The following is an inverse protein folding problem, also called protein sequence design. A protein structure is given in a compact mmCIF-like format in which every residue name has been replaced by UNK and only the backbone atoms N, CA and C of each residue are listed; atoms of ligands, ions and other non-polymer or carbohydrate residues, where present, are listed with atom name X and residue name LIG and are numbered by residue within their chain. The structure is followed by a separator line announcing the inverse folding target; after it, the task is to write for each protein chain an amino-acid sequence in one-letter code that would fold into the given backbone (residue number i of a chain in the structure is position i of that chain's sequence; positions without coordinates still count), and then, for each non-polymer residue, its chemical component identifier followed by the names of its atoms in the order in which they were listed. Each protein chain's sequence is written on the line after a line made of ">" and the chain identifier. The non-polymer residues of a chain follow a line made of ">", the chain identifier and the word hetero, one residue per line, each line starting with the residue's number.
data_IF_784582996459
#
_entry.id   IF_784582996459
#
_cell.length_a   1.000
_cell.length_b   1.000
_cell.length_c   1.000
_cell.angle_alpha   90.00
_cell.angle_beta   90.00
_cell.angle_gamma   90.00
#
_symmetry.space_group_name_H-M   'P 1'
#
loop_
_entity.id
_entity.type
_entity.pdbx_description
1 polymer ?
#
# COMPACT_ATOMS: atom_id res chain seq x y z
N UNK A 1 -17.68 16.34 0.47
CA UNK A 1 -17.91 16.36 -1.15
C UNK A 1 -16.69 16.98 -1.15
N UNK A 2 -15.59 16.02 -1.23
CA UNK A 2 -13.63 16.40 -1.47
C UNK A 2 -13.11 15.34 -2.30
N UNK A 3 -14.00 15.01 -3.54
CA UNK A 3 -13.01 14.21 -4.62
C UNK A 3 -12.91 15.40 -5.60
N UNK A 4 -11.58 14.67 -6.04
CA UNK A 4 -10.88 15.69 -7.40
C UNK A 4 -10.47 16.88 -7.06
N UNK A 5 -9.08 16.91 -6.50
CA UNK A 5 -8.27 17.50 -7.24
C UNK A 5 -6.85 16.57 -7.48
N UNK A 6 -6.95 15.51 -8.15
CA UNK A 6 -5.83 14.87 -8.72
C UNK A 6 -5.65 15.57 -9.69
N UNK A 7 -4.44 16.09 -9.35
CA UNK A 7 -3.31 16.76 -10.42
C UNK A 7 -3.44 15.67 -11.85
N UNK A 8 -3.99 15.98 -13.09
CA UNK A 8 -4.12 15.36 -14.24
C UNK A 8 -2.58 14.73 -14.48
N UNK A 9 -1.44 15.55 -13.96
CA UNK A 9 0.13 15.31 -14.09
C UNK A 9 0.77 14.12 -13.06
N UNK A 10 -0.01 13.67 -12.12
CA UNK A 10 0.05 13.09 -10.61
C UNK A 10 -0.17 11.17 -11.54
N UNK A 11 -2.09 11.52 -12.06
CA UNK A 11 -2.43 10.80 -12.68
C UNK A 11 -1.77 10.43 -14.09
N UNK A 12 -0.90 10.62 -14.95
CA UNK A 12 -0.52 10.36 -15.74
C UNK A 12 0.77 9.73 -15.60
N UNK A 13 1.45 10.13 -14.10
CA UNK A 13 3.28 9.63 -13.77
C UNK A 13 2.68 8.14 -13.43
N UNK A 14 1.59 8.22 -12.53
CA UNK A 14 1.25 6.59 -11.81
C UNK A 14 1.02 5.58 -12.94
N UNK A 15 0.36 6.09 -13.99
CA UNK A 15 -0.41 5.07 -15.41
C UNK A 15 0.94 4.89 -15.57
N UNK A 16 1.87 6.01 -15.89
CA UNK A 16 3.51 5.46 -16.48
C UNK A 16 4.08 4.66 -15.27
N UNK A 17 3.90 4.39 -14.55
CA UNK A 17 5.17 3.27 -13.78
C UNK A 17 4.04 2.16 -13.97
N UNK A 18 2.84 2.32 -13.92
CA UNK A 18 1.99 0.96 -13.82
C UNK A 18 2.40 0.03 -15.41
N UNK A 19 2.39 1.13 -16.67
CA UNK A 19 3.01 0.81 -17.72
C UNK A 19 4.28 -0.04 -18.14
N UNK A 20 5.10 0.28 -17.25
CA UNK A 20 6.38 0.11 -17.60
C UNK A 20 6.49 -1.65 -17.83
N UNK A 21 7.29 -2.08 -18.49
CA UNK A 21 7.42 -3.68 -18.88
C UNK A 21 7.79 -4.02 -17.05
N UNK A 22 7.31 -5.91 -17.58
CA UNK A 22 7.46 -6.60 -16.24
C UNK A 22 8.32 -6.82 -16.07
N UNK A 23 9.13 -7.52 -14.81
CA UNK A 23 10.29 -7.64 -14.73
C UNK A 23 10.40 -9.02 -14.08
N UNK A 24 11.37 -10.05 -14.48
CA UNK A 24 11.61 -11.39 -13.39
C UNK A 24 11.61 -11.30 -11.91
N UNK A 25 12.08 -10.40 -11.57
CA UNK A 25 12.27 -10.05 -10.00
C UNK A 25 10.59 -9.63 -9.51
N UNK A 26 9.65 -8.92 -10.34
CA UNK A 26 8.50 -8.66 -9.93
C UNK A 26 7.84 -9.87 -10.54
N UNK A 27 7.59 -10.84 -11.35
CA UNK A 27 7.12 -11.73 -10.90
C UNK A 27 7.32 -13.31 -10.18
N UNK A 28 8.71 -13.11 -9.46
CA UNK A 28 8.83 -13.59 -8.52
C UNK A 28 8.42 -13.18 -7.17
N UNK A 29 8.84 -11.94 -7.01
CA UNK A 29 8.00 -11.01 -5.79
C UNK A 29 6.22 -11.61 -6.32
N UNK A 30 5.38 -11.64 -6.50
CA UNK A 30 4.34 -11.69 -6.47
C UNK A 30 4.22 -13.33 -6.31
N UNK A 31 4.71 -14.10 -7.28
CA UNK A 31 4.27 -15.78 -6.38
C UNK A 31 4.56 -15.53 -4.82
N UNK A 32 5.67 -15.23 -4.65
CA UNK A 32 6.09 -15.21 -3.13
C UNK A 32 4.53 -14.48 -2.30
N UNK A 33 4.67 -13.45 -2.91
CA UNK A 33 3.61 -12.83 -1.99
C UNK A 33 2.30 -13.31 -1.71
N UNK A 34 1.69 -13.87 -3.10
CA UNK A 34 0.55 -14.91 -2.91
C UNK A 34 0.23 -16.26 -2.17
N UNK A 35 2.11 -16.60 -1.89
CA UNK A 35 1.58 -17.57 -1.10
C UNK A 35 1.47 -17.05 0.20
N UNK A 36 2.14 -16.14 0.74
CA UNK A 36 1.89 -15.05 2.15
C UNK A 36 0.24 -15.30 2.26
N UNK A 37 0.03 -15.61 3.93
CA UNK A 37 -1.10 -15.72 4.31
C UNK A 37 -1.40 -14.21 4.85
N UNK A 38 -2.32 -14.07 4.38
CA UNK A 38 -3.79 -12.81 4.70
C UNK A 38 -4.33 -13.05 5.47
N UNK A 39 -4.59 -11.50 5.86
CA UNK A 39 -6.01 -11.53 6.70
C UNK A 39 -6.51 -10.73 7.00
N UNK A 40 -7.47 -10.04 7.07
CA UNK A 40 -8.32 -9.27 7.20
C UNK A 40 -8.11 -8.53 8.36
N UNK A 41 -7.67 -7.09 8.22
CA UNK A 41 -7.38 -6.31 9.03
C UNK A 41 -8.42 -5.46 8.98
N UNK A 42 -8.63 -4.81 10.19
CA UNK A 42 -9.68 -3.38 10.44
C UNK A 42 -8.98 -2.24 10.77
N UNK A 43 -9.35 -1.53 10.86
CA UNK A 43 -8.75 0.11 10.75
C UNK A 43 -9.32 0.55 12.54
N UNK A 44 -8.33 1.34 12.75
CA UNK A 44 -8.50 1.68 13.97
C UNK A 44 -9.10 3.03 14.18
N UNK A 45 -10.71 3.20 14.99
CA UNK A 45 -11.45 4.46 14.59
C UNK A 45 -10.61 5.51 14.47
N UNK A 46 -11.69 6.55 13.55
CA UNK A 46 -10.66 7.48 12.97
C UNK A 46 -10.64 9.15 13.80
N UNK A 47 -11.45 8.53 15.72
CA UNK A 47 -11.67 9.55 16.44
C UNK A 47 -9.86 9.61 16.92
N UNK A 48 -9.73 7.67 16.89
CA UNK A 48 -8.69 7.17 17.92
C UNK A 48 -7.66 7.83 16.78
N UNK A 49 -7.56 7.59 15.42
CA UNK A 49 -6.49 8.13 14.29
C UNK A 49 -6.46 9.41 14.94
N UNK A 50 -7.66 10.49 14.77
CA UNK A 50 -7.24 11.93 14.58
C UNK A 50 -6.69 12.60 16.06
N UNK A 51 -7.20 11.37 17.18
CA UNK A 51 -6.68 11.91 18.46
C UNK A 51 -5.32 11.79 18.55
N UNK A 52 -4.61 10.52 17.58
CA UNK A 52 -2.84 10.30 17.48
C UNK A 52 -2.64 11.16 16.39
N UNK A 53 -3.08 12.49 15.68
CA UNK A 53 -2.62 12.89 14.85
C UNK A 53 -1.76 11.91 13.30
N UNK A 54 -2.42 10.77 13.23
CA UNK A 54 -2.22 10.11 11.92
C UNK A 54 -2.76 10.55 10.52
N UNK A 55 -1.55 10.41 9.48
CA UNK A 55 -1.98 11.14 8.33
C UNK A 55 -2.31 10.48 7.23
N UNK A 56 -2.87 10.41 6.37
CA UNK A 56 -3.34 9.95 5.25
C UNK A 56 -1.89 9.47 4.31
N UNK A 57 -1.81 8.67 3.45
CA UNK A 57 -0.65 7.70 2.75
C UNK A 57 0.91 7.59 3.81
N UNK A 58 0.58 7.52 5.07
CA UNK A 58 2.10 7.52 6.05
C UNK A 58 1.54 6.34 6.90
N UNK A 59 1.87 5.34 6.10
CA UNK A 59 1.27 4.15 6.53
C UNK A 59 2.93 3.75 7.87
N UNK A 60 3.48 3.22 7.67
CA UNK A 60 5.03 3.36 7.75
C UNK A 60 4.80 4.19 9.21
N UNK A 61 4.98 5.70 8.96
CA UNK A 61 4.97 6.54 10.16
C UNK A 61 4.14 6.25 11.23
N UNK A 62 2.38 5.80 10.98
CA UNK A 62 1.81 5.95 11.60
C UNK A 62 1.98 4.55 12.37
N UNK A 63 2.59 3.50 12.10
CA UNK A 63 2.50 2.08 12.62
C UNK A 63 3.69 2.51 13.36
N UNK A 64 4.69 2.95 13.20
CA UNK A 64 5.59 3.44 14.24
C UNK A 64 5.43 4.17 15.19
N UNK A 65 4.66 5.77 14.85
CA UNK A 65 4.68 6.31 15.80
C UNK A 65 3.60 5.88 16.71
N UNK A 66 2.27 5.04 16.53
CA UNK A 66 1.39 4.52 17.49
C UNK A 66 2.16 3.31 18.20
N UNK A 67 3.19 2.60 17.80
CA UNK A 67 3.69 1.43 18.63
C UNK A 67 4.59 2.87 19.48
N UNK A 68 5.28 3.61 19.47
CA UNK A 68 5.56 4.42 20.04
C UNK A 68 5.04 5.02 21.83
N UNK A 69 3.84 5.57 21.17
CA UNK A 69 3.04 5.60 22.24
C UNK A 69 2.09 5.14 23.13
N UNK A 70 2.45 3.65 22.25
CA UNK A 70 1.59 2.69 23.36
C UNK A 70 1.65 2.24 24.55
N UNK A 71 1.41 2.76 26.09
CA UNK A 71 1.88 2.47 27.10
C UNK A 71 2.27 1.74 27.78
N UNK A 72 1.69 0.43 26.86
CA UNK A 72 1.60 -1.14 27.58
C UNK A 72 3.02 -1.75 27.03
N UNK A 73 3.41 -1.00 25.74
CA UNK A 73 4.92 -1.75 24.81
C UNK A 73 4.16 -2.54 23.92
N UNK A 74 3.27 -3.11 24.12
CA UNK A 74 2.31 -4.34 23.40
C UNK A 74 2.23 -4.10 22.13
N UNK A 75 2.26 -3.40 21.32
CA UNK A 75 2.37 -2.61 20.07
C UNK A 75 3.49 -3.13 19.62
N UNK A 76 3.48 -3.55 18.62
CA UNK A 76 5.01 -3.15 17.21
C UNK A 76 4.46 -2.92 15.74
N UNK A 77 5.07 -2.11 14.80
CA UNK A 77 4.56 -1.82 13.63
C UNK A 77 5.06 -3.43 12.84
N UNK A 78 4.40 -4.04 11.85
CA UNK A 78 4.33 -4.99 10.99
C UNK A 78 4.66 -4.52 9.71
N UNK A 79 5.12 -5.07 8.71
CA UNK A 79 5.83 -4.91 7.64
C UNK A 79 5.04 -5.74 6.18
N UNK A 80 4.63 -5.27 5.35
CA UNK A 80 4.30 -6.76 5.05
C UNK A 80 3.65 -6.06 3.62
N UNK A 81 2.08 -6.86 3.07
CA UNK A 81 1.59 -6.11 1.81
C UNK A 81 0.35 -6.13 1.84
N UNK A 82 -0.69 -4.97 1.56
CA UNK A 82 -1.92 -4.90 1.61
C UNK A 82 -2.29 -5.35 0.15
N UNK A 83 -3.09 -6.46 -0.36
CA UNK A 83 -4.26 -6.65 -1.70
C UNK A 83 -5.23 -5.43 -1.78
N UNK A 84 -5.06 -4.70 -2.64
CA UNK A 84 -6.08 -3.58 -3.37
C UNK A 84 -6.16 -4.17 -4.75
N UNK A 85 -7.05 -5.21 -4.88
CA UNK A 85 -7.68 -5.89 -6.31
C UNK A 85 -6.20 -5.95 -7.02
N UNK A 86 -5.89 -5.88 -8.29
CA UNK A 86 -4.93 -5.99 -8.91
C UNK A 86 -3.22 -5.60 -8.62
N UNK A 87 -3.40 -5.17 -7.34
CA UNK A 87 -2.11 -4.13 -7.17
C UNK A 87 -1.84 -4.97 -5.24
N UNK A 88 -0.43 -5.13 -4.95
CA UNK A 88 0.11 -5.10 -3.53
C UNK A 88 0.53 -4.09 -3.06
N UNK A 89 0.34 -3.55 -2.07
CA UNK A 89 0.99 -2.48 -1.86
C UNK A 89 1.70 -2.55 -0.51
N UNK A 90 2.87 -1.81 -0.78
CA UNK A 90 3.62 -2.11 0.49
C UNK A 90 3.34 -1.35 1.43
N UNK A 91 2.81 -1.91 2.33
CA UNK A 91 1.92 -1.35 3.54
C UNK A 91 2.66 -1.46 5.08
N UNK A 92 2.30 -0.88 6.20
CA UNK A 92 2.99 -1.21 7.72
C UNK A 92 1.18 -0.77 8.42
N UNK A 93 1.05 -2.18 9.24
CA UNK A 93 0.04 -1.77 10.46
C UNK A 93 0.68 -2.26 11.74
N UNK A 94 -0.22 -2.14 13.14
CA UNK A 94 0.38 -2.35 14.04
C UNK A 94 -0.44 -4.03 14.41
N UNK A 95 0.53 -4.48 15.02
CA UNK A 95 -0.01 -5.63 15.86
C UNK A 95 -0.12 -5.50 17.32
N UNK A 96 -0.95 -5.49 18.17
CA UNK A 96 -1.35 -5.53 19.14
C UNK A 96 -2.32 -6.90 19.43
N UNK A 97 -1.74 -7.10 21.21
CA UNK A 97 -2.55 -8.23 21.61
C UNK A 97 -3.03 -9.45 21.21
N UNK A 98 -2.32 -9.94 19.71
CA UNK A 98 -2.78 -10.83 18.30
C UNK A 98 -3.77 -9.90 17.42
N UNK A 99 -3.74 -9.22 17.89
CA UNK A 99 -4.81 -8.28 16.20
C UNK A 99 -3.80 -7.36 15.17
N UNK A 100 -3.71 -7.43 14.14
CA UNK A 100 -3.71 -6.53 13.10
C UNK A 100 -4.33 -5.53 13.06
N UNK A 101 -3.93 -4.31 13.17
CA UNK A 101 -4.92 -2.73 12.70
C UNK A 101 -4.37 -2.09 11.89
N UNK A 102 -5.04 -1.68 11.00
CA UNK A 102 -4.53 -0.18 10.12
C UNK A 102 -4.97 0.97 10.66
N UNK A 103 -3.68 1.40 11.34
CA UNK A 103 -3.43 2.98 12.06
C UNK A 103 -3.59 3.98 10.39
N UNK A 104 -3.64 3.76 9.26
CA UNK A 104 -3.34 5.24 8.52
C UNK A 104 -4.84 5.50 8.08
N UNK A 105 -5.20 6.51 8.30
CA UNK A 105 -6.64 6.92 8.22
C UNK A 105 -6.97 7.00 6.42
N UNK A 106 -7.85 6.11 5.80
CA UNK A 106 -8.27 6.12 4.51
C UNK A 106 -9.76 6.24 4.29
N UNK A 107 -10.46 6.66 3.19
CA UNK A 107 -11.65 7.10 2.79
C UNK A 107 -12.54 6.12 2.47
N UNK A 108 -12.17 4.67 2.74
CA UNK A 108 -13.17 3.51 2.67
C UNK A 108 -13.01 2.56 4.27
N UNK A 109 -14.25 2.34 4.69
CA UNK A 109 -14.47 1.30 6.23
C UNK A 109 -14.21 -0.25 5.82
N UNK A 110 -13.61 -0.73 4.68
CA UNK A 110 -13.69 -1.90 4.02
C UNK A 110 -12.32 -3.04 5.05
N UNK A 111 -13.21 -4.03 5.46
CA UNK A 111 -11.79 -5.20 5.70
C UNK A 111 -10.66 -4.91 5.11
N UNK A 112 -9.15 -4.79 5.40
CA UNK A 112 -7.98 -4.80 4.68
C UNK A 112 -7.28 -5.90 4.64
N UNK A 113 -7.38 -6.68 2.95
CA UNK A 113 -6.57 -7.65 3.09
C UNK A 113 -5.34 -7.62 3.30
N UNK A 114 -4.40 -8.26 4.21
CA UNK A 114 -2.70 -7.70 4.72
C UNK A 114 -2.09 -8.98 4.79
N UNK A 115 -1.04 -8.93 4.02
CA UNK A 115 0.29 -10.42 4.37
C UNK A 115 1.29 -9.89 5.35
N UNK A 116 1.53 -9.70 6.45
CA UNK A 116 3.11 -9.61 7.44
C UNK A 116 4.05 -10.62 6.02
N UNK A 117 4.72 -9.95 5.59
CA UNK A 117 5.91 -9.95 5.56
C UNK A 117 7.11 -10.09 6.37
N UNK A 118 7.68 -11.34 6.76
CA UNK A 118 8.64 -11.68 8.22
C UNK A 118 10.16 -11.49 6.85
N UNK A 119 10.39 -11.46 6.13
CA UNK A 119 11.81 -10.89 5.36
C UNK A 119 11.80 -9.13 4.84
N UNK A 120 10.67 -8.94 5.23
CA UNK A 120 11.14 -7.20 5.20
C UNK A 120 11.66 -6.93 6.75
N UNK A 121 12.47 -6.39 6.40
CA UNK A 121 13.60 -5.52 7.58
C UNK A 121 13.62 -4.07 7.53
N UNK A 122 13.62 -3.22 8.17
CA UNK A 122 14.13 -1.89 8.71
C UNK A 122 15.40 -1.64 8.42
N UNK A 123 16.42 -1.26 8.18
CA UNK A 123 17.36 -0.63 8.14
C UNK A 123 17.67 1.21 8.88
N UNK A 124 18.36 1.34 9.87
CA UNK A 124 18.92 2.79 9.70
C UNK A 124 19.85 3.19 9.36
N UNK A 125 19.98 4.17 7.94
CA UNK A 125 20.77 4.26 6.83
C UNK A 125 20.98 6.01 6.98
N UNK A 126 21.71 6.68 7.27
CA UNK A 126 22.19 8.26 7.36
C UNK A 126 20.68 8.92 7.76
N UNK A 127 20.43 8.64 8.97
CA UNK A 127 18.87 9.35 10.37
C UNK A 127 17.52 8.63 9.15
N UNK A 128 17.53 7.75 8.46
CA UNK A 128 16.89 7.36 7.74
C UNK A 128 15.75 6.16 7.88
N UNK A 129 14.76 5.21 8.03
CA UNK A 129 14.75 4.18 7.79
C UNK A 129 14.44 3.71 6.50
N UNK A 130 15.26 3.11 5.85
CA UNK A 130 14.85 1.71 4.48
C UNK A 130 14.42 0.89 4.92
N UNK A 131 13.53 0.20 3.77
CA UNK A 131 12.43 -1.36 4.00
C UNK A 131 13.94 -2.19 3.09
N UNK A 132 14.34 -3.41 3.55
CA UNK A 132 15.15 -3.77 2.26
C UNK A 132 13.81 -5.23 2.58
N UNK A 133 13.94 -5.91 1.34
CA UNK A 133 13.17 -7.64 1.15
C UNK A 133 14.53 -8.57 1.18
N UNK A 134 15.42 -9.40 1.55
CA UNK A 134 16.15 -9.93 1.47
C UNK A 134 17.77 -9.09 0.79
N UNK A 135 18.16 -7.86 1.20
CA UNK A 135 19.00 -7.47 0.46
C UNK A 135 18.75 -6.18 0.10
N UNK A 136 16.93 -6.62 -1.10
CA UNK A 136 16.68 -5.71 -1.84
C UNK A 136 15.84 -4.93 -1.40
N UNK A 137 15.63 -3.83 -2.67
CA UNK A 137 14.56 -2.20 -1.82
C UNK A 137 13.39 -2.99 -2.01
N UNK A 138 12.58 -2.56 -1.31
CA UNK A 138 11.18 -3.20 -1.32
C UNK A 138 10.33 -2.08 -2.38
N UNK A 139 9.69 -2.67 -3.47
CA UNK A 139 8.90 -1.87 -4.45
C UNK A 139 7.40 -1.45 -3.70
N UNK A 140 7.13 -0.02 -4.00
CA UNK A 140 6.10 0.45 -3.65
C UNK A 140 5.00 -0.29 -4.05
N UNK A 141 4.84 -0.70 -5.48
CA UNK A 141 3.90 -1.26 -5.64
C UNK A 141 3.76 -2.76 -6.65
N UNK A 142 3.00 -3.54 -6.20
CA UNK A 142 3.61 -4.96 -7.22
C UNK A 142 2.27 -5.05 -7.73
N UNK A 143 2.42 -5.35 -8.84
CA UNK A 143 0.92 -6.13 -9.91
C UNK A 143 0.77 -7.25 -9.85
N UNK A 144 -0.12 -7.67 -9.49
CA UNK A 144 -0.79 -9.03 -9.30
C UNK A 144 -0.83 -9.82 -10.79
N UNK A 145 -0.98 -9.55 -11.97
CA UNK A 145 -1.03 -10.08 -12.88
C UNK A 145 -0.57 -8.90 -13.85
N UNK A 146 1.08 -8.44 -13.64
CA UNK A 146 1.66 -7.46 -14.53
C UNK A 146 1.29 -7.14 -16.14
N UNK A 147 1.06 -8.04 -16.43
CA UNK A 147 0.39 -8.07 -18.15
C UNK A 147 -1.01 -7.82 -17.88
N UNK A 148 -1.78 -7.77 -17.71
CA UNK A 148 -3.36 -7.35 -17.35
C UNK A 148 -3.19 -6.20 -16.88
N UNK A 149 -2.13 -5.45 -16.20
CA UNK A 149 -2.29 -4.33 -14.97
C UNK A 149 -1.37 -3.22 -16.63
N UNK A 150 -0.60 -3.88 -17.45
CA UNK A 150 0.01 -2.60 -18.14
C UNK A 150 -1.22 -2.63 -19.31
N UNK A 151 -1.60 -3.78 -20.00
CA UNK A 151 -2.56 -3.55 -20.46
C UNK A 151 -3.98 -2.07 -20.48
N UNK A 152 -4.33 -2.09 -19.13
CA UNK A 152 -5.22 -1.53 -18.94
C UNK A 152 -4.74 -0.10 -17.79
N UNK A 153 -3.72 -0.21 -18.05
CA UNK A 153 -2.67 1.54 -17.63
C UNK A 153 -2.58 2.40 -18.60
N UNK A 154 -2.17 1.10 -19.97
CA UNK A 154 -1.93 1.35 -21.34
C UNK A 154 -3.18 2.53 -21.95
N UNK A 155 -4.35 1.55 -21.81
CA UNK A 155 -5.66 2.13 -22.15
C UNK A 155 -6.19 3.40 -21.50
N UNK A 156 -5.94 2.92 -20.09
CA UNK A 156 -6.33 4.80 -19.68
C UNK A 156 -5.39 5.76 -19.49
N UNK A 157 -3.91 5.46 -19.66
CA UNK A 157 -2.97 6.97 -20.24
C UNK A 157 -3.91 7.33 -21.80
N UNK A 158 -3.92 6.59 -22.70
CA UNK A 158 -4.38 6.90 -23.76
C UNK A 158 -6.31 7.54 -23.61
N UNK A 159 -6.67 7.16 -22.73
CA UNK A 159 -8.14 7.65 -22.60
C UNK A 159 -8.01 9.48 -22.27
N UNK A 160 -7.44 9.19 -21.67
CA UNK A 160 -7.06 10.49 -20.48
C UNK A 160 -6.35 11.81 -21.40
N UNK A 161 -5.33 11.04 -22.25
CA UNK A 161 -4.56 11.90 -23.74
C UNK A 161 -5.82 12.48 -24.03
N UNK A 162 -6.88 11.42 -24.97
CA UNK A 162 -7.56 11.72 -25.58
C UNK A 162 -8.92 13.01 -24.79
N UNK A 163 -8.91 13.21 -23.78
CA UNK A 163 -9.89 13.63 -23.17
C UNK A 163 -11.14 12.94 -22.94
N UNK A 164 -11.11 11.76 -23.19
CA UNK A 164 -12.55 10.32 -22.87
C UNK A 164 -12.21 10.73 -21.46
N UNK A 165 -13.72 10.29 -21.05
CA UNK A 165 -13.95 9.88 -19.55
C UNK A 165 -13.04 8.67 -19.02
N UNK A 166 -12.38 9.36 -18.06
CA UNK A 166 -11.62 9.25 -17.33
C UNK A 166 -12.06 8.02 -16.29
N UNK A 167 -11.87 6.72 -16.28
CA UNK A 167 -12.57 5.78 -15.21
C UNK A 167 -10.96 5.67 -14.12
N UNK A 168 -11.27 6.21 -13.15
CA UNK A 168 -9.85 6.19 -12.25
C UNK A 168 -9.57 4.52 -11.74
N UNK A 169 -8.51 4.23 -12.73
CA UNK A 169 -8.19 2.93 -12.58
C UNK A 169 -8.28 2.26 -10.82
N UNK A 170 -7.78 3.64 -9.81
CA UNK A 170 -7.80 2.81 -8.73
C UNK A 170 -8.62 2.72 -7.79
N UNK A 171 -10.13 3.24 -8.67
CA UNK A 171 -11.12 3.21 -8.22
C UNK A 171 -11.68 1.83 -8.56
N UNK A 172 -10.59 1.20 -10.00
CA UNK A 172 -11.54 0.08 -10.85
C UNK A 172 -10.64 -1.32 -10.41
N UNK A 173 -9.29 -0.95 -9.51
CA UNK A 173 -8.80 -1.91 -8.55
C UNK A 173 -9.02 -2.27 -7.65
N UNK A 174 -10.29 -1.61 -7.12
CA UNK A 174 -11.28 -2.04 -5.82
C UNK A 174 -11.81 -2.96 -5.70
N UNK A 175 -12.46 -3.18 -7.27
CA UNK A 175 -13.37 -4.94 -6.78
C UNK A 175 -12.77 -6.34 -7.36
#
# INVERSE_FOLDING_TARGET
>A
MAQDARNLSSVLLELEQLAMPETPEEQLLVEEILALRFYDVSSVPDAEMAAQRMQPQQCHNNAAAFAARDPSGQSRPVAGWLRRGGLFLFHSVVLSQSRLRCVTPHDHALPLAFAPDPEIEWLDVDDRKIARRRGSAVPYVVRVDPQAIIARARKAKQALLDGSEYVDPAAAWID
#
